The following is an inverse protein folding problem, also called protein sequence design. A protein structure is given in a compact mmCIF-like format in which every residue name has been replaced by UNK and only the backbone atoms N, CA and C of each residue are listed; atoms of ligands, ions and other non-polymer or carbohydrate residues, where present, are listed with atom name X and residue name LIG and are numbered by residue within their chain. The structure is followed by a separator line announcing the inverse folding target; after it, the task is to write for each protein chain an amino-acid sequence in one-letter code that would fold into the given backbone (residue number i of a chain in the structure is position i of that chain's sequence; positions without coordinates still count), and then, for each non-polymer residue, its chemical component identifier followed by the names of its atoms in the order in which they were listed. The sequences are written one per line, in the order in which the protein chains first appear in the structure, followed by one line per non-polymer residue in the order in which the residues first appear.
data_IF_000611047767
#
_entry.id   IF_000611047767
#
_cell.length_a   1.000
_cell.length_b   1.000
_cell.length_c   1.000
_cell.angle_alpha   90.00
_cell.angle_beta   90.00
_cell.angle_gamma   90.00
#
_symmetry.space_group_name_H-M   'P 1'
#
loop_
_entity.id
_entity.type
_entity.pdbx_description
1 polymer ?
#
# COMPACT_ATOMS: atom_id res chain seq x y z
N UNK A 1 -4.98 5.68 -11.66
CA UNK A 1 -3.89 5.89 -10.76
C UNK A 1 -3.09 4.96 -10.99
N UNK A 2 -1.89 5.51 -10.20
CA UNK A 2 -0.66 4.48 -10.78
C UNK A 2 -0.79 3.55 -8.97
N UNK A 3 -0.08 2.58 -9.21
CA UNK A 3 0.17 1.69 -8.32
C UNK A 3 1.03 1.53 -7.97
N UNK A 4 1.93 2.03 -6.70
CA UNK A 4 3.30 1.84 -5.61
C UNK A 4 2.98 0.81 -5.14
N UNK A 5 4.94 0.55 -4.80
CA UNK A 5 5.13 -0.16 -3.50
C UNK A 5 6.12 0.28 -2.56
N UNK A 6 5.64 0.82 -1.31
CA UNK A 6 5.99 1.65 -0.20
C UNK A 6 6.11 0.60 1.30
N UNK A 7 7.80 0.79 1.19
CA UNK A 7 7.84 0.23 2.43
C UNK A 7 7.64 0.98 3.57
N UNK A 8 6.81 0.59 4.73
CA UNK A 8 6.94 1.25 6.25
C UNK A 8 6.68 -0.14 7.24
N UNK A 9 7.43 0.88 8.24
CA UNK A 9 7.79 -0.29 9.64
C UNK A 9 8.10 -1.33 9.23
N UNK A 10 8.98 -1.49 8.23
CA UNK A 10 9.61 -3.01 8.08
C UNK A 10 8.41 -3.87 7.51
N UNK A 11 7.68 -3.20 6.75
CA UNK A 11 6.49 -4.22 5.98
C UNK A 11 6.70 -3.67 4.45
N UNK A 12 5.68 -4.06 3.51
CA UNK A 12 5.75 -3.75 2.01
C UNK A 12 4.81 -3.59 1.87
N UNK A 13 3.78 -2.28 1.46
CA UNK A 13 2.20 -1.91 1.34
C UNK A 13 2.31 -1.36 -0.30
N UNK A 14 1.29 -2.12 -0.84
CA UNK A 14 0.62 -1.81 -2.27
C UNK A 14 -0.09 -0.36 -1.94
N UNK A 15 0.35 0.55 -2.53
CA UNK A 15 -0.30 2.43 -2.32
C UNK A 15 -0.75 2.83 -3.75
N UNK A 16 -1.76 3.15 -3.51
CA UNK A 16 -2.90 3.83 -4.61
C UNK A 16 -2.20 5.76 -4.46
N UNK A 17 -1.01 6.12 -4.59
CA UNK A 17 -0.88 7.43 -4.42
C UNK A 17 -0.73 7.80 -2.68
N UNK A 18 -1.66 8.36 -1.78
CA UNK A 18 -1.67 8.86 -0.51
C UNK A 18 -2.05 7.46 0.18
N UNK A 19 -3.33 6.51 -0.33
CA UNK A 19 -4.14 5.53 0.52
C UNK A 19 -3.21 4.01 0.39
N UNK A 20 -3.19 3.70 1.14
CA UNK A 20 -3.06 2.26 1.66
C UNK A 20 -3.75 1.44 1.13
N UNK A 21 -3.68 -0.02 0.37
CA UNK A 21 -4.19 -0.91 -0.53
C UNK A 21 -4.23 -2.18 0.07
N UNK A 22 -3.13 -2.50 0.80
CA UNK A 22 -2.56 -3.90 1.92
C UNK A 22 -2.22 -3.64 2.87
N UNK A 23 -2.52 -4.93 3.51
CA UNK A 23 -2.48 -5.14 4.61
C UNK A 23 -0.75 -5.43 5.28
N UNK A 24 0.39 -4.93 4.20
CA UNK A 24 1.92 -4.80 4.50
C UNK A 24 2.23 -6.30 4.53
N UNK A 25 3.04 -6.71 3.42
CA UNK A 25 3.86 -7.67 3.00
C UNK A 25 5.33 -7.82 3.59
N UNK A 26 5.47 -9.22 4.61
CA UNK A 26 6.82 -9.59 4.92
C UNK A 26 8.02 -8.83 3.75
N UNK A 27 8.10 -9.45 2.75
CA UNK A 27 8.85 -9.10 1.67
C UNK A 27 8.26 -8.46 0.25
N UNK A 28 9.29 -7.27 -0.52
CA UNK A 28 9.17 -6.65 -1.53
C UNK A 28 8.52 -7.70 -2.60
N UNK A 29 9.25 -9.18 -2.80
CA UNK A 29 8.77 -9.76 -3.61
C UNK A 29 7.21 -10.46 -3.64
N UNK A 30 7.00 -10.65 -2.56
CA UNK A 30 5.65 -11.24 -1.95
C UNK A 30 4.63 -9.76 -2.36
N UNK A 31 5.14 -8.78 -2.13
CA UNK A 31 4.18 -7.53 -2.38
C UNK A 31 3.91 -7.51 -4.26
N UNK A 32 5.43 -7.95 -4.92
CA UNK A 32 5.19 -7.84 -5.98
C UNK A 32 4.18 -8.63 -6.60
N UNK A 33 4.58 -10.07 -6.38
CA UNK A 33 3.57 -10.90 -6.47
C UNK A 33 1.83 -10.85 -6.64
N UNK A 34 1.80 -10.81 -5.41
CA UNK A 34 0.30 -10.08 -4.81
C UNK A 34 -0.01 -8.89 -6.14
N UNK A 35 0.73 -8.35 -6.00
CA UNK A 35 0.41 -6.73 -7.11
C UNK A 35 0.06 -7.77 -8.54
N UNK A 36 0.94 -8.43 -8.92
CA UNK A 36 0.91 -8.66 -10.28
C UNK A 36 -0.21 -9.83 -10.40
N UNK A 37 -0.37 -10.39 -9.59
CA UNK A 37 -1.91 -11.81 -9.28
C UNK A 37 -3.29 -10.70 -9.35
N UNK A 38 -3.27 -9.67 -8.44
CA UNK A 38 -4.58 -8.73 -8.23
C UNK A 38 -4.62 -7.34 -8.45
N UNK A 39 -4.03 -7.33 -9.62
CA UNK A 39 -3.88 -6.13 -10.07
C UNK A 39 -5.06 -5.16 -10.71
N UNK A 40 -6.15 -6.42 -11.28
CA UNK A 40 -7.24 -5.97 -11.44
C UNK A 40 -8.07 -5.40 -10.28
N UNK A 41 -8.09 -6.11 -9.33
CA UNK A 41 -8.14 -5.70 -7.66
C UNK A 41 -8.34 -4.42 -7.14
N UNK A 42 -6.85 -4.26 -7.29
CA UNK A 42 -5.82 -3.17 -6.99
C UNK A 42 -5.85 -1.81 -7.79
N UNK A 43 -6.78 -2.03 -9.07
CA UNK A 43 -6.95 -0.93 -9.52
C UNK A 43 -8.60 -0.59 -9.29
N UNK A 44 -9.62 -1.42 -9.27
CA UNK A 44 -10.52 -1.40 -9.03
C UNK A 44 -11.13 -0.53 -7.74
N UNK A 45 -10.00 -1.26 -6.64
CA UNK A 45 -9.73 0.22 -5.21
C UNK A 45 -9.56 1.58 -5.55
N UNK A 46 -8.18 0.95 -6.21
CA UNK A 46 -7.30 2.93 -6.35
C UNK A 46 -8.33 3.74 -6.78
N UNK A 47 -9.50 3.50 -7.74
CA UNK A 47 -10.35 4.23 -8.54
C UNK A 47 -11.42 4.72 -8.28
N UNK A 48 -11.90 3.46 -7.04
CA UNK A 48 -13.13 3.83 -5.61
C UNK A 48 -12.58 4.99 -5.25
N UNK A 49 -13.37 5.93 -4.62
CA UNK A 49 -13.17 7.08 -4.06
C UNK A 49 -13.35 6.64 -2.63
N UNK A 50 -13.43 5.73 -2.10
CA UNK A 50 -13.28 5.54 -0.96
C UNK A 50 -12.10 4.68 -0.13
N UNK A 51 -11.14 5.08 0.03
CA UNK A 51 -9.74 3.93 -0.35
C UNK A 51 -9.24 4.59 1.26
N UNK A 52 -9.63 3.87 2.24
CA UNK A 52 -9.89 4.13 3.60
C UNK A 52 -9.00 4.52 4.54
N UNK A 53 -7.79 4.44 4.06
CA UNK A 53 -6.28 4.57 5.03
C UNK A 53 -5.30 5.32 4.10
N UNK A 54 -5.01 6.51 5.16
CA UNK A 54 -4.04 7.85 4.94
C UNK A 54 -2.94 7.06 5.35
N UNK A 55 -1.83 7.06 4.52
CA UNK A 55 -0.64 6.65 5.08
C UNK A 55 -0.61 8.06 5.84
N UNK A 56 -0.26 8.53 7.00
CA UNK A 56 0.53 8.86 7.53
C UNK A 56 1.83 8.66 8.16
N UNK A 57 2.57 9.79 8.07
CA UNK A 57 4.01 9.21 8.58
C UNK A 57 3.97 9.12 10.21
N UNK A 58 4.66 7.72 10.77
CA UNK A 58 4.89 7.84 12.33
C UNK A 58 5.40 8.83 12.85
N UNK A 59 4.78 9.73 13.78
CA UNK A 59 5.17 11.07 14.54
C UNK A 59 5.80 10.11 15.52
N UNK A 60 7.09 9.92 15.37
CA UNK A 60 8.52 9.68 16.35
C UNK A 60 8.34 10.56 17.64
N UNK A 61 7.98 10.83 18.78
CA UNK A 61 7.69 11.06 19.51
C UNK A 61 9.02 11.39 20.63
N UNK A 62 10.06 12.42 20.83
CA UNK A 62 11.34 11.47 21.60
C UNK A 62 10.42 12.12 23.14
N UNK A 63 10.84 11.43 24.44
CA UNK A 63 10.06 11.03 25.31
C UNK A 63 11.39 11.42 26.60
#
# INVERSE_FOLDING_TARGET
MELSIKESRKRFFIMAGKSCLSTGFKSMELAETDLKNRQSFYKYWANSIGVSIENTEPIVKHI
#
